data_IF_567625326524
#
_entry.id   IF_567625326524
#
_cell.length_a   1.000
_cell.length_b   1.000
_cell.length_c   1.000
_cell.angle_alpha   90.00
_cell.angle_beta   90.00
_cell.angle_gamma   90.00
#
_symmetry.space_group_name_H-M   'P 1'
#
loop_
_entity.id
_entity.type
_entity.pdbx_description
1 polymer ?
#
# COMPACT_ATOMS: atom_id res chain seq x y z
N UNK A 1 -3.66 11.55 47.08
CA UNK A 1 -3.25 10.88 46.14
C UNK A 1 -4.46 11.61 45.05
N UNK A 2 -4.18 12.03 44.00
CA UNK A 2 -5.21 12.91 42.88
C UNK A 2 -5.92 11.66 42.08
N UNK A 3 -7.55 10.68 42.57
CA UNK A 3 -8.05 9.88 42.12
C UNK A 3 -8.61 10.35 40.76
N UNK A 4 -8.07 9.46 39.59
CA UNK A 4 -9.23 9.89 38.03
C UNK A 4 -10.46 9.56 38.43
N UNK A 5 -10.69 10.55 38.39
CA UNK A 5 -12.33 11.08 37.95
C UNK A 5 -12.55 10.28 36.42
N UNK A 6 -13.44 9.66 36.75
CA UNK A 6 -14.68 9.35 35.28
C UNK A 6 -15.10 10.43 34.81
N UNK A 7 -15.49 11.25 33.68
CA UNK A 7 -16.19 12.06 33.11
C UNK A 7 -17.68 11.48 32.29
N UNK A 8 -18.49 11.80 32.34
CA UNK A 8 -19.64 11.67 31.66
C UNK A 8 -19.47 11.77 29.38
N UNK A 9 -19.45 11.50 28.91
CA UNK A 9 -19.18 11.96 27.74
C UNK A 9 -20.21 13.28 27.47
N UNK A 10 -21.49 13.37 28.04
CA UNK A 10 -22.30 14.98 27.89
C UNK A 10 -21.48 15.76 28.59
N UNK A 11 -20.84 15.63 29.89
CA UNK A 11 -20.15 16.64 30.40
C UNK A 11 -19.05 17.08 29.57
N UNK A 12 -18.18 16.15 29.36
CA UNK A 12 -16.75 16.67 28.42
C UNK A 12 -17.12 17.22 27.05
N UNK A 13 -18.51 16.88 26.71
CA UNK A 13 -18.65 17.69 25.31
C UNK A 13 -19.53 19.26 26.03
N UNK A 14 -20.18 19.36 26.83
CA UNK A 14 -20.30 20.68 27.75
C UNK A 14 -19.38 21.61 28.01
N UNK A 15 -18.30 20.73 29.11
CA UNK A 15 -17.07 21.71 29.20
C UNK A 15 -16.48 22.05 28.14
N UNK A 16 -15.89 21.58 27.10
CA UNK A 16 -15.25 21.53 25.64
C UNK A 16 -16.20 22.44 25.20
N UNK A 17 -17.26 22.84 25.04
CA UNK A 17 -18.44 23.87 24.78
C UNK A 17 -17.94 25.21 24.92
N UNK A 18 -18.41 24.86 26.26
CA UNK A 18 -18.10 26.22 27.20
C UNK A 18 -16.87 27.88 27.06
N UNK A 19 -15.62 26.64 26.46
CA UNK A 19 -14.41 27.69 26.61
C UNK A 19 -14.36 28.55 25.49
N UNK A 20 -15.00 29.06 24.26
CA UNK A 20 -15.09 29.50 23.06
C UNK A 20 -15.90 30.36 22.74
N UNK A 21 -15.64 31.58 21.53
CA UNK A 21 -16.91 32.14 21.50
C UNK A 21 -17.33 31.69 20.14
N UNK A 22 -16.79 30.78 19.77
CA UNK A 22 -17.46 29.63 18.31
C UNK A 22 -16.91 28.39 18.21
N UNK A 23 -17.39 27.85 18.74
CA UNK A 23 -16.96 26.08 18.98
C UNK A 23 -16.86 25.49 17.18
N UNK A 24 -16.10 25.53 17.09
CA UNK A 24 -15.69 24.74 15.64
C UNK A 24 -16.15 22.96 15.78
N UNK A 25 -16.45 22.60 17.02
CA UNK A 25 -16.72 21.24 17.57
C UNK A 25 -18.31 21.24 17.18
N UNK A 26 -18.69 21.82 16.87
CA UNK A 26 -20.59 21.40 16.80
C UNK A 26 -20.81 22.17 14.95
N UNK A 27 -19.68 21.92 14.50
CA UNK A 27 -19.18 21.90 12.94
C UNK A 27 -18.97 20.31 12.37
N UNK A 28 -20.28 19.65 10.92
CA UNK A 28 -20.50 18.64 11.02
C UNK A 28 -19.29 17.84 10.01
N UNK A 29 -18.90 18.97 9.45
CA UNK A 29 -16.99 18.79 8.35
C UNK A 29 -16.12 18.78 9.52
N UNK A 30 -16.07 19.01 10.76
CA UNK A 30 -14.96 19.29 11.72
C UNK A 30 -14.72 18.08 12.72
N UNK A 31 -15.61 17.91 13.21
CA UNK A 31 -15.82 16.47 13.91
C UNK A 31 -17.24 15.99 14.06
N UNK A 32 -17.05 14.76 13.88
CA UNK A 32 -17.83 13.58 13.93
C UNK A 32 -18.18 12.83 15.28
N UNK A 33 -19.13 13.18 15.67
CA UNK A 33 -19.57 11.84 16.83
C UNK A 33 -20.69 10.85 16.78
N UNK A 34 -19.95 10.01 16.99
CA UNK A 34 -21.19 8.33 16.68
C UNK A 34 -21.40 7.81 17.62
N UNK A 35 -22.56 7.51 18.47
CA UNK A 35 -23.34 6.98 19.24
C UNK A 35 -23.58 5.42 18.80
N UNK A 36 -22.88 5.09 19.80
CA UNK A 36 -22.93 3.16 19.57
C UNK A 36 -23.94 2.94 20.58
N UNK A 37 -24.77 3.53 22.00
CA UNK A 37 -25.60 3.21 22.11
C UNK A 37 -27.18 2.59 21.54
N UNK A 38 -27.84 1.68 22.15
CA UNK A 38 -29.12 1.36 21.84
C UNK A 38 -29.85 2.07 21.62
N UNK A 39 -31.37 2.25 20.36
CA UNK A 39 -31.98 3.21 20.02
C UNK A 39 -32.79 3.94 21.35
N UNK A 40 -33.15 3.30 22.54
CA UNK A 40 -34.07 3.50 23.05
C UNK A 40 -32.98 4.55 24.14
N UNK A 41 -31.70 4.23 24.31
CA UNK A 41 -30.85 4.94 25.30
C UNK A 41 -30.19 5.99 24.63
N UNK A 42 -30.08 5.87 23.12
CA UNK A 42 -29.63 7.18 22.29
C UNK A 42 -30.98 8.37 22.70
N UNK A 43 -32.04 7.91 22.38
CA UNK A 43 -33.29 8.46 22.18
C UNK A 43 -33.42 9.37 23.93
N UNK A 44 -32.89 8.73 24.90
CA UNK A 44 -32.92 9.23 26.38
C UNK A 44 -32.03 10.01 26.17
N UNK A 45 -31.05 9.99 25.82
CA UNK A 45 -30.04 10.83 26.73
C UNK A 45 -28.57 11.06 25.79
N UNK A 46 -29.27 11.59 24.04
CA UNK A 46 -28.07 12.10 23.60
C UNK A 46 -27.48 12.99 23.47
N UNK A 47 -25.95 12.91 23.16
CA UNK A 47 -25.28 14.46 22.66
C UNK A 47 -26.15 14.94 21.48
N UNK A 48 -26.67 16.18 21.34
CA UNK A 48 -27.84 16.67 20.47
C UNK A 48 -26.98 16.78 18.83
N UNK A 49 -25.33 16.84 18.55
CA UNK A 49 -24.67 16.60 17.18
C UNK A 49 -23.84 14.96 16.85
N UNK A 50 -24.90 14.54 18.28
CA UNK A 50 -24.15 12.93 17.87
C UNK A 50 -24.99 11.82 17.10
N UNK A 51 -24.13 11.24 15.88
CA UNK A 51 -25.20 10.64 14.90
C UNK A 51 -25.31 9.17 15.93
N UNK A 52 -26.21 8.65 15.68
CA UNK A 52 -26.03 6.75 16.01
C UNK A 52 -26.04 6.58 15.21
N UNK A 53 -25.22 5.27 15.24
CA UNK A 53 -24.50 4.15 14.69
C UNK A 53 -25.39 3.21 14.87
N UNK A 54 -25.50 2.00 14.18
CA UNK A 54 -25.54 0.37 14.22
C UNK A 54 -24.63 -0.13 14.20
N UNK A 55 -23.98 -0.35 14.67
CA UNK A 55 -22.31 -0.97 15.05
C UNK A 55 -22.92 -2.67 14.45
N UNK A 56 -22.80 -2.77 13.09
CA UNK A 56 -22.09 -3.76 12.26
C UNK A 56 -20.70 -3.62 12.29
N UNK A 57 -19.95 -4.33 13.28
CA UNK A 57 -18.75 -3.62 13.71
C UNK A 57 -17.45 -4.00 12.94
N UNK A 58 -17.88 -4.83 11.87
CA UNK A 58 -17.14 -5.06 10.54
C UNK A 58 -17.31 -4.34 9.16
N UNK A 59 -18.33 -3.23 9.42
CA UNK A 59 -18.66 -3.16 7.59
C UNK A 59 -17.89 -1.32 7.72
N UNK A 60 -17.27 -0.78 8.70
CA UNK A 60 -16.82 0.36 8.69
C UNK A 60 -15.36 0.39 8.39
N UNK A 61 -14.53 0.38 7.31
CA UNK A 61 -13.47 0.62 6.85
C UNK A 61 -12.53 2.29 6.81
N UNK A 62 -12.82 2.79 8.06
CA UNK A 62 -12.07 4.55 7.88
C UNK A 62 -10.79 4.58 7.27
N UNK A 63 -10.68 5.71 5.99
CA UNK A 63 -9.98 6.45 5.52
C UNK A 63 -8.53 6.25 6.59
N UNK A 64 -7.45 5.99 5.67
CA UNK A 64 -6.16 6.71 6.02
C UNK A 64 -6.11 7.89 6.48
N UNK A 65 -5.80 8.41 7.30
CA UNK A 65 -5.06 9.63 7.85
C UNK A 65 -4.83 10.08 6.98
N UNK A 66 -4.73 11.36 6.14
CA UNK A 66 -4.38 12.53 5.26
C UNK A 66 -2.96 13.43 6.35
N UNK A 67 -2.40 13.23 5.85
CA UNK A 67 -0.61 14.15 6.97
C UNK A 67 -0.52 15.38 5.57
N UNK A 68 -0.78 15.48 4.70
CA UNK A 68 -0.56 16.31 3.47
C UNK A 68 -1.59 16.28 2.45
N UNK A 69 -2.01 17.23 2.36
CA UNK A 69 -3.44 17.33 1.27
C UNK A 69 -2.99 16.90 -0.03
N UNK A 70 -3.81 15.98 -0.23
CA UNK A 70 -3.85 15.08 -1.57
C UNK A 70 -2.53 14.33 -1.80
N UNK A 71 -1.46 14.10 -0.93
CA UNK A 71 0.22 13.78 -1.48
C UNK A 71 0.30 12.91 -0.44
N UNK A 72 0.13 12.76 1.06
CA UNK A 72 0.58 12.01 1.88
C UNK A 72 -0.69 11.55 2.97
N UNK A 73 -1.07 10.01 3.24
CA UNK A 73 -1.65 9.49 4.23
C UNK A 73 -0.96 8.47 4.80
N UNK A 74 -1.45 8.47 6.32
CA UNK A 74 -0.64 7.43 6.98
C UNK A 74 -2.19 6.75 7.25
N UNK A 75 -2.09 5.34 7.07
CA UNK A 75 -2.82 4.30 7.12
C UNK A 75 -2.18 2.57 7.88
N UNK A 76 -3.29 2.16 7.73
CA UNK A 76 -2.80 0.14 8.42
C UNK A 76 -2.57 -0.35 7.33
N UNK A 77 -2.59 -2.07 7.15
CA UNK A 77 -2.41 -2.76 6.32
C UNK A 77 -3.91 -3.37 5.49
N UNK A 78 -5.05 -2.76 6.18
CA UNK A 78 -6.00 -3.29 6.10
C UNK A 78 -6.45 -1.87 4.15
N UNK A 79 -5.93 -0.65 4.86
CA UNK A 79 -6.55 0.17 3.78
C UNK A 79 -5.49 0.43 2.51
N UNK A 80 -3.99 -0.10 3.11
CA UNK A 80 -3.24 -0.53 1.88
C UNK A 80 -3.85 -1.30 1.28
N UNK A 81 -3.87 -2.33 1.49
CA UNK A 81 -4.49 -3.59 0.91
C UNK A 81 -5.99 -3.04 -0.11
N UNK A 82 -6.69 -2.42 0.64
CA UNK A 82 -8.16 -1.81 -0.41
C UNK A 82 -8.32 -1.11 -1.68
N UNK A 83 -8.45 -1.76 -2.82
CA UNK A 83 -8.28 -0.95 -4.22
C UNK A 83 -9.10 0.03 -3.95
N UNK A 84 -10.51 0.33 -3.46
CA UNK A 84 -11.69 1.34 -3.39
C UNK A 84 -10.42 2.65 -2.63
N UNK A 85 -10.17 2.45 -2.04
CA UNK A 85 -9.29 3.25 -1.28
C UNK A 85 -8.88 4.04 -1.75
N UNK A 86 -7.50 3.27 -2.33
CA UNK A 86 -6.16 3.75 -3.37
C UNK A 86 -7.16 4.42 -4.28
N UNK A 87 -7.79 3.83 -5.49
CA UNK A 87 -8.77 4.39 -6.45
C UNK A 87 -9.33 6.00 -5.87
N UNK A 88 -10.13 6.02 -4.70
CA UNK A 88 -10.24 7.17 -4.31
C UNK A 88 -9.42 8.40 -4.07
N UNK A 89 -8.79 7.93 -3.07
CA UNK A 89 -7.24 8.80 -2.82
C UNK A 89 -6.41 9.08 -4.16
N UNK A 90 -6.07 8.53 -5.23
CA UNK A 90 -5.45 8.49 -6.29
C UNK A 90 -3.68 8.05 -5.76
N UNK A 91 -4.27 7.01 -5.07
CA UNK A 91 -2.72 7.05 -4.32
C UNK A 91 -1.93 5.78 -5.59
N UNK A 92 -0.39 6.23 -5.38
CA UNK A 92 0.15 5.88 -6.86
C UNK A 92 1.59 5.12 -6.29
N UNK A 93 1.80 4.77 -5.47
CA UNK A 93 3.27 4.71 -4.20
C UNK A 93 2.27 4.14 -3.08
N UNK A 94 2.37 2.85 -2.42
CA UNK A 94 2.70 2.81 -1.20
C UNK A 94 4.00 2.21 -0.64
N UNK A 95 3.93 2.72 0.50
CA UNK A 95 5.11 2.09 1.13
C UNK A 95 5.02 1.92 2.83
N UNK A 96 5.29 0.38 2.51
CA UNK A 96 5.41 -0.74 3.64
C UNK A 96 6.54 -0.81 4.18
N UNK A 97 6.56 -0.35 6.18
CA UNK A 97 7.55 -0.22 7.05
C UNK A 97 7.61 -1.05 7.99
N UNK A 98 6.46 -2.57 7.61
CA UNK A 98 6.47 -3.59 8.63
C UNK A 98 7.66 -4.75 7.53
N UNK A 99 8.27 -5.18 8.70
CA UNK A 99 9.23 -6.86 8.47
C UNK A 99 8.22 -7.89 7.59
N UNK A 100 6.59 -7.87 8.08
CA UNK A 100 5.96 -8.95 7.43
C UNK A 100 6.22 -9.00 5.81
N UNK A 101 6.12 -10.35 5.38
CA UNK A 101 5.84 -10.23 4.05
C UNK A 101 4.36 -9.81 3.25
N UNK A 102 4.06 -8.90 3.00
CA UNK A 102 2.88 -8.50 2.20
C UNK A 102 2.89 -9.52 1.19
N UNK A 103 1.57 -10.26 1.46
CA UNK A 103 1.61 -11.08 0.26
C UNK A 103 1.10 -10.15 -1.25
N UNK A 104 2.47 -10.47 -1.71
CA UNK A 104 3.17 -9.61 -2.69
C UNK A 104 2.69 -10.28 -3.95
N UNK A 105 1.28 -9.83 -4.53
CA UNK A 105 0.99 -10.44 -5.42
C UNK A 105 1.54 -9.98 -6.86
N UNK A 106 0.88 -10.76 -7.95
CA UNK A 106 2.01 -10.71 -8.98
C UNK A 106 2.01 -9.97 -9.72
N UNK A 107 3.64 -9.63 -10.16
CA UNK A 107 4.29 -7.96 -10.68
C UNK A 107 4.19 -8.33 -12.19
N UNK A 108 3.07 -7.42 -12.84
CA UNK A 108 3.47 -7.17 -14.59
C UNK A 108 4.68 -6.57 -15.16
N UNK A 109 5.26 -7.50 -15.56
CA UNK A 109 6.79 -6.63 -16.34
C UNK A 109 6.29 -6.68 -17.83
N UNK A 110 6.35 -5.50 -18.45
CA UNK A 110 5.51 -4.98 -19.69
C UNK A 110 6.85 -3.91 -20.56
N UNK A 111 6.74 -3.82 -21.51
CA UNK A 111 7.17 -2.64 -22.24
C UNK A 111 6.36 -2.89 -23.79
N UNK A 112 6.47 -2.33 -24.90
CA UNK A 112 5.49 -2.10 -26.15
C UNK A 112 5.47 -3.35 -26.82
N UNK A 113 6.43 -4.69 -27.18
CA UNK A 113 6.06 -5.78 -27.09
C UNK A 113 6.39 -6.92 -27.08
N UNK A 114 6.80 -6.58 -25.63
CA UNK A 114 6.87 -7.62 -24.84
C UNK A 114 8.52 -8.34 -25.20
N UNK A 115 9.33 -8.25 -26.00
CA UNK A 115 10.28 -8.96 -26.99
C UNK A 115 11.69 -8.66 -26.47
N UNK A 116 12.12 -7.62 -25.66
CA UNK A 116 13.17 -7.25 -25.92
C UNK A 116 12.98 -6.27 -24.01
N UNK A 117 13.49 -5.20 -24.27
CA UNK A 117 13.33 -4.55 -22.66
C UNK A 117 12.78 -5.12 -21.47
N UNK A 118 11.03 -5.63 -21.75
CA UNK A 118 10.88 -6.48 -20.50
C UNK A 118 11.59 -7.24 -20.27
N UNK A 119 11.80 -8.81 -21.10
CA UNK A 119 11.91 -10.02 -21.06
C UNK A 119 13.90 -9.37 -20.60
N UNK A 120 14.68 -8.57 -20.62
CA UNK A 120 15.64 -8.17 -20.46
C UNK A 120 15.39 -7.57 -18.66
N UNK A 121 14.48 -7.38 -18.39
CA UNK A 121 13.91 -6.72 -17.05
C UNK A 121 13.70 -8.03 -16.10
N UNK A 122 12.92 -9.33 -16.93
CA UNK A 122 12.89 -10.17 -15.94
C UNK A 122 14.08 -11.44 -15.89
N UNK A 123 14.61 -11.05 -16.74
CA UNK A 123 15.64 -12.18 -16.89
C UNK A 123 16.40 -11.55 -15.32
N UNK A 124 16.75 -9.62 -15.56
CA UNK A 124 17.35 -9.63 -14.35
C UNK A 124 16.91 -9.63 -13.29
N UNK A 125 15.48 -9.85 -12.77
CA UNK A 125 14.98 -10.23 -11.71
C UNK A 125 14.96 -11.82 -11.44
N UNK A 126 15.25 -12.36 -12.49
CA UNK A 126 15.69 -13.93 -12.01
C UNK A 126 16.95 -14.45 -11.57
N UNK A 127 18.09 -13.20 -12.12
CA UNK A 127 19.21 -13.71 -12.16
C UNK A 127 19.77 -12.84 -10.88
N UNK A 128 19.52 -11.84 -10.03
CA UNK A 128 19.43 -11.46 -8.68
C UNK A 128 18.22 -12.13 -7.52
N UNK A 129 16.87 -12.30 -8.00
CA UNK A 129 16.44 -12.57 -7.14
C UNK A 129 15.86 -14.19 -7.00
N UNK A 130 16.24 -14.84 -7.95
CA UNK A 130 16.26 -16.70 -7.93
C UNK A 130 17.61 -17.10 -7.79
N UNK A 131 18.51 -16.24 -8.02
CA UNK A 131 19.99 -16.44 -8.18
C UNK A 131 20.38 -17.42 -9.60
N UNK A 132 20.15 -17.19 -10.43
CA UNK A 132 19.98 -17.61 -12.10
C UNK A 132 21.22 -17.38 -12.24
N UNK A 133 21.92 -17.91 -13.35
CA UNK A 133 23.03 -17.20 -14.27
C UNK A 133 22.08 -17.00 -15.23
N UNK A 134 22.81 -16.00 -15.91
CA UNK A 134 22.23 -15.27 -17.57
C UNK A 134 21.68 -16.58 -18.40
N UNK A 135 22.79 -17.48 -18.28
CA UNK A 135 22.21 -18.65 -19.23
C UNK A 135 20.72 -19.11 -18.81
N UNK A 136 20.80 -19.87 -17.40
CA UNK A 136 19.50 -20.29 -16.62
C UNK A 136 18.30 -19.50 -17.05
N UNK A 137 18.67 -18.29 -16.93
CA UNK A 137 17.48 -17.07 -17.01
C UNK A 137 16.79 -16.75 -18.14
N UNK A 138 17.82 -16.79 -19.22
CA UNK A 138 17.42 -17.07 -20.43
C UNK A 138 16.68 -18.09 -21.03
N UNK A 139 17.43 -19.41 -20.67
CA UNK A 139 16.64 -20.42 -21.11
C UNK A 139 15.01 -20.49 -20.23
N UNK A 140 14.85 -20.66 -19.17
CA UNK A 140 13.82 -20.41 -18.63
C UNK A 140 12.73 -19.49 -18.86
N UNK A 141 13.35 -18.18 -19.58
CA UNK A 141 12.53 -17.20 -20.17
C UNK A 141 11.92 -17.56 -21.46
N UNK A 142 13.09 -18.07 -22.21
CA UNK A 142 12.59 -18.70 -23.56
C UNK A 142 11.39 -19.87 -23.52
N UNK A 143 11.44 -20.82 -22.88
CA UNK A 143 10.39 -21.59 -22.33
C UNK A 143 8.62 -20.97 -21.92
N UNK A 144 9.09 -20.24 -21.57
CA UNK A 144 7.82 -19.41 -20.98
C UNK A 144 7.64 -18.29 -22.10
N UNK A 145 7.96 -17.79 -23.10
CA UNK A 145 7.97 -16.75 -24.18
C UNK A 145 9.04 -16.89 -25.40
N UNK A 146 8.15 -17.99 -26.56
CA UNK A 146 9.48 -18.25 -27.35
C UNK A 146 10.10 -17.02 -28.25
N UNK A 147 9.19 -16.03 -28.25
CA UNK A 147 9.43 -14.74 -29.21
C UNK A 147 10.33 -13.32 -28.07
N UNK A 148 10.86 -13.76 -27.05
CA UNK A 148 12.02 -13.05 -26.33
C UNK A 148 12.78 -13.00 -27.41
N UNK A 149 13.38 -11.92 -27.24
CA UNK A 149 14.78 -11.40 -27.80
C UNK A 149 15.01 -9.96 -27.46
N UNK A 150 16.02 -10.15 -26.32
CA UNK A 150 16.80 -8.99 -26.21
C UNK A 150 17.78 -8.44 -26.95
N UNK A 151 18.07 -7.28 -26.97
CA UNK A 151 19.09 -6.65 -27.86
C UNK A 151 20.51 -6.89 -27.56
N UNK A 152 21.63 -7.05 -28.24
CA UNK A 152 22.89 -7.29 -28.19
C UNK A 152 23.39 -6.56 -26.57
N UNK A 153 23.05 -5.15 -26.87
CA UNK A 153 23.72 -4.15 -25.56
C UNK A 153 22.90 -4.78 -24.18
N UNK A 154 21.83 -5.07 -24.19
CA UNK A 154 21.07 -5.77 -23.07
C UNK A 154 21.60 -6.91 -22.36
N UNK A 155 22.02 -7.97 -23.39
CA UNK A 155 22.60 -9.08 -23.36
C UNK A 155 24.10 -8.88 -22.36
N UNK A 156 24.85 -7.95 -23.23
CA UNK A 156 26.16 -7.39 -22.74
C UNK A 156 26.06 -6.93 -21.41
N UNK A 157 24.87 -5.86 -21.08
CA UNK A 157 25.10 -5.54 -19.80
C UNK A 157 24.47 -6.40 -18.68
N UNK A 158 23.57 -7.34 -19.09
CA UNK A 158 23.34 -8.66 -18.26
C UNK A 158 24.49 -9.64 -18.05
N UNK A 159 25.32 -9.52 -18.87
CA UNK A 159 26.06 -10.74 -18.86
C UNK A 159 27.69 -9.78 -17.68
N UNK A 160 27.39 -8.13 -17.95
CA UNK A 160 28.57 -7.26 -16.72
C UNK A 160 27.88 -7.52 -15.57
N UNK A 161 26.55 -7.89 -15.60
CA UNK A 161 26.16 -7.78 -14.37
C UNK A 161 26.48 -8.94 -13.62
N UNK A 162 25.94 -10.19 -14.46
CA UNK A 162 26.33 -11.50 -13.94
C UNK A 162 27.58 -11.55 -13.43
N UNK A 163 29.09 -11.37 -13.86
CA UNK A 163 30.41 -11.02 -13.59
C UNK A 163 30.51 -10.56 -12.28
N UNK A 164 29.42 -9.74 -11.85
CA UNK A 164 29.84 -8.87 -10.73
C UNK A 164 29.12 -9.69 -9.73
N UNK A 165 27.59 -10.36 -9.78
CA UNK A 165 27.25 -11.15 -8.94
C UNK A 165 28.01 -11.79 -8.21
N UNK A 166 28.82 -12.82 -9.22
CA UNK A 166 29.25 -14.26 -9.19
C UNK A 166 30.64 -13.82 -8.99
N UNK A 167 31.32 -12.99 -9.49
CA UNK A 167 32.66 -13.17 -9.51
C UNK A 167 33.62 -13.74 -11.28
N UNK A 168 32.75 -14.28 -11.46
CA UNK A 168 33.26 -15.14 -12.79
C UNK A 168 32.08 -14.87 -13.88
N UNK A 169 32.58 -15.20 -14.96
CA UNK A 169 31.95 -15.12 -16.70
C UNK A 169 31.62 -16.76 -16.41
N UNK A 170 30.25 -16.76 -16.11
CA UNK A 170 29.29 -18.41 -16.02
C UNK A 170 28.80 -18.69 -17.05
N UNK A 171 28.46 -17.33 -17.93
CA UNK A 171 27.49 -17.77 -19.53
C UNK A 171 28.50 -16.76 -20.34
N UNK A 172 29.19 -17.59 -21.21
CA UNK A 172 29.21 -17.29 -22.63
C UNK A 172 28.46 -16.58 -23.61
N UNK A 173 28.37 -15.37 -23.93
CA UNK A 173 27.07 -14.69 -24.32
C UNK A 173 27.94 -14.25 -25.77
N UNK A 174 28.82 -15.24 -26.26
CA UNK A 174 29.61 -14.90 -27.58
C UNK A 174 28.82 -15.52 -28.65
N UNK A 175 27.55 -16.84 -27.84
CA UNK A 175 26.72 -17.27 -28.47
C UNK A 175 26.15 -16.78 -29.19
N UNK A 176 25.71 -17.35 -30.46
CA UNK A 176 24.36 -16.47 -31.27
C UNK A 176 23.44 -16.74 -31.05
N UNK A 177 22.65 -17.47 -29.89
CA UNK A 177 21.62 -17.57 -29.88
C UNK A 177 21.01 -16.53 -28.83
N UNK A 178 22.11 -15.72 -27.82
CA UNK A 178 21.87 -14.43 -27.54
C UNK A 178 21.86 -12.87 -28.43
#
# INVERSE_FOLDING_TARGET
MAGVMFCEPQHLYNIINQCRWRSRLSEPNYLCLLDARSQPEFSDSHIITAQRIELELDTFQPYPVEILPAKLYMGNSKQASDKQIQKDLKIKALVNISEEPLDVGAVLVFSSLGISRSSTATMAYLMHSCRFSLQRAWKYLLKCKMNMRPNRGFVEQLSAWENQIYGCPVTDVTEPKY
#
